data_IF_147096445519
#
_entry.id   IF_147096445519
#
_cell.length_a   1.000
_cell.length_b   1.000
_cell.length_c   1.000
_cell.angle_alpha   90.00
_cell.angle_beta   90.00
_cell.angle_gamma   90.00
#
_symmetry.space_group_name_H-M   'P 1'
#
loop_
_entity.id
_entity.type
_entity.pdbx_description
1 polymer ?
#
# COMPACT_ATOMS: atom_id res chain seq x y z
N UNK A 1 -1.99 1.78 21.22
CA UNK A 1 -1.74 1.33 20.27
C UNK A 1 -1.40 0.38 20.69
N UNK A 2 -2.10 -0.85 19.97
CA UNK A 2 -1.42 -2.15 19.96
C UNK A 2 -0.44 -2.19 18.73
N UNK A 3 -0.50 -1.70 17.66
CA UNK A 3 -0.38 -2.03 16.25
C UNK A 3 0.43 -0.69 15.34
N UNK A 4 1.74 -1.26 14.59
CA UNK A 4 2.74 -0.03 14.16
C UNK A 4 2.65 -0.35 12.73
N UNK A 5 2.59 0.58 11.24
CA UNK A 5 2.93 0.85 10.18
C UNK A 5 4.18 1.64 10.14
N UNK A 6 4.73 0.66 9.31
CA UNK A 6 6.32 0.64 8.93
C UNK A 6 6.12 0.96 7.50
N UNK A 7 6.87 1.74 6.85
CA UNK A 7 7.27 1.62 5.49
C UNK A 7 7.59 0.13 4.49
N UNK A 8 8.15 -0.83 4.84
CA UNK A 8 7.97 -2.45 4.31
C UNK A 8 6.70 -2.46 4.92
N UNK A 9 6.03 -2.39 5.89
CA UNK A 9 4.65 -3.17 5.85
C UNK A 9 3.88 -2.34 5.04
N UNK A 10 3.54 -1.58 3.58
CA UNK A 10 3.10 -1.35 2.49
C UNK A 10 3.77 -1.74 1.51
N UNK A 11 2.89 -2.68 0.65
CA UNK A 11 3.02 -3.06 -1.04
C UNK A 11 3.04 -1.62 -1.73
N UNK A 12 4.06 -1.63 -2.64
CA UNK A 12 3.81 -0.87 -4.16
C UNK A 12 2.75 -1.15 -4.70
N UNK A 13 1.90 -0.35 -5.12
CA UNK A 13 0.72 -0.37 -6.09
C UNK A 13 -0.77 -1.53 -4.94
N UNK A 14 -0.66 -1.37 -3.91
CA UNK A 14 -1.51 -2.57 -2.87
C UNK A 14 -2.04 -1.59 -1.54
N UNK A 15 -3.44 -1.33 -2.36
CA UNK A 15 -4.49 -0.17 -0.89
C UNK A 15 -4.43 -1.73 0.28
N UNK A 16 -4.26 -1.98 0.14
CA UNK A 16 -4.66 -3.30 1.52
C UNK A 16 -3.29 -3.60 2.35
N UNK A 17 -3.29 -3.29 3.69
CA UNK A 17 -2.39 -3.58 4.61
C UNK A 17 -2.09 -5.57 5.01
N UNK A 18 -1.52 -6.39 4.39
CA UNK A 18 -1.37 -7.01 4.68
C UNK A 18 -0.18 -7.67 5.94
N UNK A 19 0.51 -6.40 6.30
CA UNK A 19 1.48 -7.38 6.96
C UNK A 19 1.64 -5.45 8.36
N UNK A 20 1.93 -5.83 9.40
CA UNK A 20 1.92 -4.76 10.69
C UNK A 20 2.64 -5.47 11.63
N UNK A 21 3.20 -4.45 12.48
CA UNK A 21 3.70 -4.89 13.25
C UNK A 21 3.02 -4.64 14.88
N UNK A 22 3.57 -5.16 15.90
CA UNK A 22 2.73 -5.10 17.29
C UNK A 22 4.16 -4.42 18.06
N UNK A 23 3.90 -3.47 18.55
CA UNK A 23 4.67 -2.44 20.11
C UNK A 23 5.05 -3.69 21.26
N UNK A 24 4.20 -4.57 21.64
CA UNK A 24 4.48 -5.56 22.80
C UNK A 24 6.03 -6.42 22.36
N UNK A 25 5.71 -6.81 20.85
CA UNK A 25 6.85 -7.51 20.64
C UNK A 25 8.42 -7.00 19.63
N UNK A 26 7.96 -5.92 19.22
CA UNK A 26 8.82 -5.19 18.35
C UNK A 26 9.47 -4.36 19.11
N UNK A 27 10.94 -4.26 19.20
CA UNK A 27 11.59 -2.97 19.06
C UNK A 27 11.06 -2.13 18.55
N UNK A 28 10.61 -0.90 18.84
CA UNK A 28 10.19 0.08 17.88
C UNK A 28 10.72 1.60 18.49
N UNK A 29 11.80 1.94 17.07
CA UNK A 29 12.05 3.10 17.67
C UNK A 29 11.21 4.32 17.53
N UNK A 30 11.93 5.18 17.70
CA UNK A 30 11.37 6.93 18.26
C UNK A 30 10.43 7.59 17.05
N UNK A 31 10.84 7.33 15.69
CA UNK A 31 9.82 7.39 14.42
C UNK A 31 8.43 7.28 14.28
N UNK A 32 7.87 6.30 15.28
CA UNK A 32 6.98 6.45 15.11
C UNK A 32 5.71 6.95 16.13
N UNK A 33 5.13 7.87 15.31
CA UNK A 33 4.83 9.09 15.88
C UNK A 33 3.18 9.49 15.56
N UNK A 34 2.74 9.10 14.35
CA UNK A 34 1.54 9.64 14.05
C UNK A 34 0.13 8.71 14.06
N UNK A 35 -0.27 8.74 14.75
CA UNK A 35 -1.86 8.09 15.14
C UNK A 35 -2.60 8.01 13.74
N UNK A 36 -2.97 7.11 13.43
CA UNK A 36 -3.62 6.54 12.10
C UNK A 36 -4.83 5.97 11.92
N UNK A 37 -6.36 6.18 11.99
CA UNK A 37 -7.72 5.81 12.08
C UNK A 37 -8.25 4.27 11.28
N UNK A 38 -9.27 3.59 10.65
CA UNK A 38 -10.14 2.84 10.08
C UNK A 38 -10.72 3.76 8.83
N UNK A 39 -9.99 4.00 7.60
CA UNK A 39 -10.45 4.50 6.25
C UNK A 39 -9.69 5.75 6.28
N UNK A 40 -8.77 5.98 7.24
CA UNK A 40 -7.31 6.68 6.92
C UNK A 40 -6.47 6.25 5.17
N UNK A 41 -5.73 6.77 5.14
CA UNK A 41 -4.97 6.59 3.67
C UNK A 41 -3.66 7.07 4.11
N UNK A 42 -2.54 5.89 4.54
CA UNK A 42 -1.56 5.84 4.45
C UNK A 42 -0.39 6.03 3.25
N UNK A 43 0.13 7.04 3.15
CA UNK A 43 1.32 7.39 1.89
C UNK A 43 2.46 7.74 2.25
N UNK A 44 3.30 6.86 2.04
CA UNK A 44 4.66 6.75 2.27
C UNK A 44 5.63 7.56 1.07
N UNK A 45 5.96 8.54 2.13
CA UNK A 45 6.94 10.14 1.66
C UNK A 45 8.17 9.65 0.87
N UNK A 46 8.51 8.34 1.39
CA UNK A 46 9.99 8.49 0.60
C UNK A 46 9.81 7.69 -0.29
N UNK A 47 10.53 7.63 -1.36
CA UNK A 47 10.73 7.06 -3.10
C UNK A 47 9.47 6.92 -3.20
N UNK A 48 8.71 7.76 -3.54
CA UNK A 48 7.10 8.10 -4.04
C UNK A 48 7.13 7.18 -5.05
N UNK A 49 8.14 6.61 -6.07
CA UNK A 49 7.84 6.01 -7.38
C UNK A 49 7.20 4.77 -7.44
N UNK A 50 7.38 3.89 -6.00
CA UNK A 50 7.23 3.03 -5.48
C UNK A 50 5.81 3.51 -5.22
N UNK A 51 4.89 4.11 -5.34
CA UNK A 51 3.78 3.83 -4.97
C UNK A 51 3.06 3.53 -3.62
N UNK A 52 3.74 3.45 -2.27
CA UNK A 52 3.27 2.92 -1.29
C UNK A 52 1.84 3.86 -1.09
N UNK A 53 0.72 3.00 -0.96
CA UNK A 53 -0.40 3.94 -0.22
C UNK A 53 -1.41 2.75 0.15
N UNK A 54 -1.69 3.22 1.26
CA UNK A 54 -2.99 1.89 1.74
C UNK A 54 -3.87 2.73 2.59
N UNK A 55 -5.08 1.79 2.56
CA UNK A 55 -6.12 2.36 3.06
C UNK A 55 -6.41 1.43 4.73
N UNK A 56 -6.36 2.54 5.62
CA UNK A 56 -6.16 1.68 6.86
C UNK A 56 -7.37 0.82 7.37
N UNK A 57 -7.18 -0.58 7.51
CA UNK A 57 -8.56 -1.07 8.03
C UNK A 57 -8.75 -1.80 9.71
N UNK A 58 -7.69 -0.79 10.41
CA UNK A 58 -7.37 -1.08 12.03
C UNK A 58 -6.90 0.75 12.06
N UNK A 59 -6.66 0.83 13.85
CA UNK A 59 -5.90 1.89 14.15
C UNK A 59 -4.84 1.57 15.15
N UNK A 60 -3.67 2.69 14.63
CA UNK A 60 -2.03 2.10 14.79
C UNK A 60 -1.59 3.58 14.67
N UNK A 61 -0.48 3.19 15.01
CA UNK A 61 0.98 4.19 14.78
C UNK A 61 1.46 4.11 13.38
N UNK A 62 2.05 5.35 12.96
CA UNK A 62 2.84 4.88 11.73
C UNK A 62 3.95 5.99 11.53
N UNK A 63 5.36 5.31 11.38
CA UNK A 63 6.28 6.26 11.21
C UNK A 63 6.52 7.41 10.81
N UNK A 64 6.80 8.61 10.78
CA UNK A 64 6.58 9.84 10.63
C UNK A 64 7.09 9.83 9.11
N UNK A 65 7.84 9.16 8.44
CA UNK A 65 7.59 9.32 7.12
C UNK A 65 6.62 8.93 5.98
N UNK A 66 5.27 8.39 6.80
CA UNK A 66 4.66 7.70 6.24
C UNK A 66 3.49 9.28 6.76
N UNK A 67 2.90 9.74 5.98
CA UNK A 67 1.82 10.53 5.89
C UNK A 67 0.46 10.11 6.24
N UNK A 68 -0.50 10.75 7.02
CA UNK A 68 -1.88 9.82 7.57
C UNK A 68 -3.12 11.17 6.45
N UNK A 69 -3.68 10.92 5.42
CA UNK A 69 -4.75 11.40 4.59
C UNK A 69 -6.00 11.01 4.71
N UNK A 70 -6.87 12.11 4.69
CA UNK A 70 -8.33 11.61 4.38
C UNK A 70 -8.32 13.62 3.97
N UNK A 71 -9.78 13.09 2.90
CA UNK A 71 -10.76 13.94 2.39
C UNK A 71 -11.51 15.23 3.61
N UNK A 72 -11.10 16.97 3.10
CA UNK A 72 -11.32 17.28 4.26
C UNK A 72 -12.80 17.35 4.19
N UNK A 73 -13.61 17.62 3.52
CA UNK A 73 -14.95 17.19 3.02
C UNK A 73 -15.33 16.25 2.21
N UNK A 74 -16.34 15.17 2.19
CA UNK A 74 -16.72 14.29 2.04
C UNK A 74 -17.85 14.66 1.13
N UNK A 75 -18.19 15.62 1.38
CA UNK A 75 -19.84 16.22 0.07
C UNK A 75 -18.92 17.21 -0.72
N UNK A 76 -17.58 17.17 -1.17
CA UNK A 76 -16.73 17.59 -2.23
C UNK A 76 -15.88 16.89 -3.11
N UNK A 77 -15.35 15.80 -2.06
CA UNK A 77 -14.49 14.94 -2.84
C UNK A 77 -14.45 13.92 -1.81
N UNK A 78 -14.82 12.46 -2.45
CA UNK A 78 -15.07 11.38 -1.66
C UNK A 78 -14.02 10.73 -1.51
N UNK A 79 -13.81 9.97 0.07
CA UNK A 79 -12.41 9.13 0.73
C UNK A 79 -12.43 8.31 0.16
N UNK A 80 -13.79 7.81 -0.52
CA UNK A 80 -13.15 6.64 -1.32
C UNK A 80 -12.44 6.43 -2.86
N UNK A 81 -12.80 7.70 -3.78
CA UNK A 81 -11.50 8.32 -4.36
C UNK A 81 -9.91 8.25 -4.46
N UNK A 82 -10.12 8.98 -3.58
CA UNK A 82 -8.73 9.78 -3.25
C UNK A 82 -7.39 8.65 -2.97
N UNK A 83 -7.39 7.90 -2.88
CA UNK A 83 -6.46 6.19 -2.75
C UNK A 83 -6.06 6.02 -4.29
N UNK A 84 -7.18 6.21 -5.11
CA UNK A 84 -6.86 6.24 -6.51
C UNK A 84 -6.12 7.09 -7.48
N UNK A 85 -6.75 8.35 -7.07
CA UNK A 85 -6.44 9.42 -7.29
C UNK A 85 -4.55 9.64 -7.26
N UNK A 86 -4.14 9.15 -5.95
CA UNK A 86 -2.75 8.90 -5.37
C UNK A 86 -2.10 8.08 -6.42
N UNK A 87 -2.97 6.71 -6.98
CA UNK A 87 -2.14 5.74 -7.22
C UNK A 87 -1.91 6.37 -9.12
N UNK A 88 -2.33 7.27 -9.35
CA UNK A 88 -2.27 7.48 -10.40
C UNK A 88 -0.84 8.24 -10.77
N UNK A 89 -0.87 7.73 -12.77
CA UNK A 89 0.31 8.15 -12.58
C UNK A 89 1.14 9.70 -12.94
N UNK A 90 -0.11 10.46 -13.25
CA UNK A 90 0.05 12.02 -12.94
C UNK A 90 0.48 12.45 -11.52
N UNK A 91 -0.32 11.67 -10.47
CA UNK A 91 -0.14 11.83 -9.24
C UNK A 91 1.91 11.37 -8.76
N UNK A 92 2.09 10.25 -9.58
CA UNK A 92 3.21 9.87 -9.20
C UNK A 92 4.34 10.66 -10.02
N UNK A 93 4.33 11.47 -11.08
CA UNK A 93 4.94 12.03 -11.62
C UNK A 93 4.81 13.34 -10.86
N UNK A 94 3.88 13.99 -10.37
CA UNK A 94 4.28 15.20 -9.68
C UNK A 94 4.51 15.11 -8.37
N UNK A 95 4.95 13.74 -7.32
CA UNK A 95 5.35 13.40 -6.47
C UNK A 95 6.74 12.86 -6.59
N UNK A 96 6.85 12.36 -7.70
CA UNK A 96 8.14 12.08 -7.96
C UNK A 96 9.16 13.25 -8.55
N UNK A 97 8.72 14.46 -9.20
CA UNK A 97 9.35 15.76 -9.88
C UNK A 97 9.24 16.68 -8.67
N UNK A 98 8.61 16.24 -7.58
CA UNK A 98 8.71 17.39 -6.13
C UNK A 98 9.83 16.85 -4.99
N UNK A 99 10.34 15.39 -5.14
CA UNK A 99 11.09 14.80 -4.36
C UNK A 99 12.17 15.35 -4.25
N UNK A 100 13.05 15.19 -3.22
CA UNK A 100 13.92 16.18 -2.59
C UNK A 100 15.08 14.93 -2.53
N UNK A 101 16.70 14.69 -2.55
CA UNK A 101 17.49 13.97 -2.13
C UNK A 101 17.56 12.87 -3.11
N UNK A 102 18.73 12.15 -3.40
CA UNK A 102 18.99 11.50 -4.31
C UNK A 102 19.29 10.22 -4.30
N UNK A 103 19.66 9.17 -2.79
CA UNK A 103 19.40 8.26 -2.16
C UNK A 103 18.42 7.49 -1.91
N UNK A 104 17.92 8.59 -1.33
CA UNK A 104 16.30 8.17 -0.60
C UNK A 104 15.28 9.44 -0.62
N UNK A 105 15.02 9.45 -1.84
CA UNK A 105 14.25 10.73 -1.81
C UNK A 105 13.31 10.85 -1.51
N UNK A 106 12.61 11.83 -0.95
CA UNK A 106 10.96 11.73 -0.29
C UNK A 106 10.85 13.39 -0.51
N UNK A 107 9.01 13.56 -0.50
CA UNK A 107 8.18 14.52 -0.89
C UNK A 107 7.73 15.35 1.00
N UNK A 108 7.88 16.62 0.60
CA UNK A 108 6.98 17.21 1.73
C UNK A 108 5.64 17.17 1.81
N UNK A 109 5.09 17.27 2.53
CA UNK A 109 3.49 17.31 3.09
C UNK A 109 2.86 18.26 2.26
N UNK A 110 3.98 19.83 2.25
CA UNK A 110 3.35 21.02 1.47
C UNK A 110 3.13 21.40 -0.09
N UNK A 111 4.61 20.48 -0.71
CA UNK A 111 4.62 19.75 -1.67
C UNK A 111 3.45 19.17 -2.62
N UNK A 112 2.98 17.56 -1.52
CA UNK A 112 1.96 17.19 -2.12
C UNK A 112 0.35 17.71 -1.53
N UNK A 113 0.27 18.51 -1.24
CA UNK A 113 -0.50 19.51 -0.59
C UNK A 113 -1.36 20.42 -1.86
N UNK A 114 -0.04 20.92 -2.89
CA UNK A 114 -0.04 21.71 -3.67
C UNK A 114 -0.46 20.86 -5.25
N UNK A 115 -0.99 19.72 -5.34
CA UNK A 115 -1.16 19.00 -6.43
C UNK A 115 -2.54 19.29 -6.80
N UNK A 116 -2.71 19.95 -8.29
CA UNK A 116 -4.13 19.80 -8.74
C UNK A 116 -4.44 19.30 -9.13
N UNK A 117 -5.73 18.70 -9.55
CA UNK A 117 -6.14 18.33 -10.56
C UNK A 117 -8.20 18.64 -10.63
N UNK A 118 -8.54 18.37 -12.01
CA UNK A 118 -9.74 18.57 -12.14
C UNK A 118 -10.54 17.54 -11.14
N UNK A 119 -11.63 17.97 -10.49
CA UNK A 119 -12.71 17.03 -9.25
C UNK A 119 -14.13 16.83 -10.00
N UNK A 120 -14.08 15.52 -10.68
CA UNK A 120 -15.41 15.63 -11.46
C UNK A 120 -16.89 15.44 -10.48
N UNK A 121 -17.68 15.61 -10.75
CA UNK A 121 -18.72 15.83 -9.89
C UNK A 121 -19.51 14.89 -8.96
N UNK A 122 -20.13 14.62 -7.85
CA UNK A 122 -20.06 13.62 -6.62
C UNK A 122 -20.70 12.99 -7.41
N UNK A 123 -21.22 12.49 -8.20
CA UNK A 123 -22.16 11.57 -9.02
C UNK A 123 -20.58 10.84 -9.85
N UNK A 124 -19.94 11.45 -10.75
CA UNK A 124 -19.58 10.47 -11.49
C UNK A 124 -17.97 9.84 -10.39
N UNK A 125 -17.83 10.85 -9.44
CA UNK A 125 -16.77 10.43 -8.33
C UNK A 125 -16.96 8.98 -7.93
N UNK A 126 -18.89 9.01 -7.39
CA UNK A 126 -19.43 7.87 -6.71
C UNK A 126 -19.21 6.77 -7.91
N UNK A 127 -19.46 6.61 -9.14
CA UNK A 127 -19.24 5.66 -10.21
C UNK A 127 -18.38 5.28 -10.23
N UNK A 128 -17.03 6.10 -10.21
CA UNK A 128 -15.63 5.88 -11.10
C UNK A 128 -15.18 5.41 -9.36
N UNK A 129 -15.35 5.56 -8.42
CA UNK A 129 -14.41 4.81 -7.03
C UNK A 129 -15.27 3.49 -6.96
N UNK A 130 -16.68 3.35 -7.24
CA UNK A 130 -17.20 1.93 -7.20
C UNK A 130 -17.15 0.88 -8.06
N UNK A 131 -16.40 1.20 -9.94
CA UNK A 131 -15.59 0.99 -10.66
C UNK A 131 -14.61 0.41 -10.38
N UNK A 132 -13.45 1.36 -9.64
CA UNK A 132 -12.05 1.43 -9.35
C UNK A 132 -12.23 0.22 -8.41
N UNK A 133 -12.86 0.28 -6.75
CA UNK A 133 -12.71 -0.64 -5.68
C UNK A 133 -13.28 -2.20 -6.39
N UNK A 134 -14.47 -2.03 -7.29
CA UNK A 134 -14.52 -3.38 -8.08
C UNK A 134 -13.44 -4.18 -8.44
N UNK A 135 -12.84 -2.93 -9.30
CA UNK A 135 -11.29 -3.73 -10.10
C UNK A 135 -10.64 -3.86 -9.25
N UNK A 136 -9.60 -3.38 -8.21
CA UNK A 136 -9.19 -3.27 -7.33
C UNK A 136 -9.00 -5.52 -6.52
N UNK A 137 -10.74 -5.33 -6.10
CA UNK A 137 -10.68 -6.31 -5.28
C UNK A 137 -10.91 -7.22 -6.30
N UNK A 138 -10.99 -7.49 -7.47
CA UNK A 138 -11.04 -8.37 -8.52
C UNK A 138 -9.55 -9.18 -8.98
N UNK A 139 -8.81 -7.83 -8.94
CA UNK A 139 -7.35 -8.11 -8.74
C UNK A 139 -6.62 -8.59 -7.91
N UNK A 140 -7.08 -8.50 -6.58
CA UNK A 140 -6.59 -8.94 -5.13
C UNK A 140 -7.37 -10.42 -4.95
N UNK A 141 -8.58 -10.68 -5.41
CA UNK A 141 -8.80 -11.97 -5.66
C UNK A 141 -7.88 -12.60 -6.62
N UNK A 142 -7.47 -12.85 -7.76
CA UNK A 142 -6.30 -13.21 -8.96
C UNK A 142 -5.52 -13.37 -8.18
N UNK A 143 -4.87 -12.16 -7.44
CA UNK A 143 -3.22 -12.08 -6.71
C UNK A 143 -3.64 -13.59 -5.47
N UNK A 144 -4.29 -13.76 -4.73
CA UNK A 144 -4.75 -14.46 -3.66
C UNK A 144 -4.87 -16.29 -4.87
N UNK A 145 -5.96 -16.68 -5.41
CA UNK A 145 -5.62 -17.25 -6.22
C UNK A 145 -4.60 -18.03 -7.50
N UNK A 146 -3.65 -16.85 -7.32
CA UNK A 146 -2.16 -17.57 -8.32
C UNK A 146 -1.33 -17.44 -7.06
N UNK A 147 -1.09 -17.37 -5.85
CA UNK A 147 -0.54 -17.86 -4.90
C UNK A 147 -1.06 -19.06 -4.17
N UNK A 148 -2.21 -19.27 -4.17
CA UNK A 148 -2.64 -20.89 -4.23
C UNK A 148 -2.58 -21.97 -4.75
N UNK A 149 -2.13 -21.65 -6.08
CA UNK A 149 -1.91 -22.11 -6.95
C UNK A 149 -0.61 -22.41 -6.74
N UNK A 150 0.37 -21.56 -6.91
CA UNK A 150 1.80 -21.61 -6.62
C UNK A 150 1.77 -22.71 -4.96
N UNK A 151 1.37 -22.45 -4.14
CA UNK A 151 1.25 -23.45 -3.05
C UNK A 151 0.56 -25.06 -3.22
N UNK A 152 -0.17 -25.14 -3.62
CA UNK A 152 -0.85 -26.17 -4.25
C UNK A 152 0.51 -26.67 -5.49
N UNK A 153 1.28 -26.18 -6.25
CA UNK A 153 2.50 -26.70 -6.94
C UNK A 153 3.24 -27.62 -6.50
N UNK A 154 3.88 -26.41 -5.64
CA UNK A 154 4.60 -27.07 -3.95
C UNK A 154 4.75 -28.05 -3.49
N UNK A 155 3.31 -28.17 -2.76
CA UNK A 155 2.81 -28.89 -2.19
C UNK A 155 2.52 -30.64 -2.65
N UNK A 156 2.13 -30.22 -4.05
CA UNK A 156 2.33 -31.73 -4.96
C UNK A 156 3.51 -32.04 -5.42
N UNK A 157 4.31 -30.92 -5.47
CA UNK A 157 6.18 -31.48 -5.79
C UNK A 157 6.46 -32.32 -4.50
N UNK A 158 6.46 -31.38 -3.09
CA UNK A 158 6.84 -32.38 -2.22
C UNK A 158 6.34 -33.58 -1.86
N UNK A 159 4.56 -33.96 -1.65
CA UNK A 159 3.99 -35.08 -2.31
C UNK A 159 5.09 -36.17 -3.10
N UNK A 160 4.93 -35.44 -4.47
CA UNK A 160 5.61 -36.79 -5.53
C UNK A 160 7.38 -37.07 -5.70
N UNK A 161 7.83 -36.48 -4.76
CA UNK A 161 9.37 -36.38 -4.99
C UNK A 161 9.72 -36.30 -3.75
N UNK A 162 9.09 -35.74 -2.90
CA UNK A 162 10.09 -35.17 -0.80
C UNK A 162 10.60 -36.59 -0.41
N UNK A 163 10.24 -38.02 -0.90
CA UNK A 163 10.97 -39.12 -0.12
C UNK A 163 12.08 -39.43 -0.94
N UNK A 164 12.42 -38.86 -2.29
CA UNK A 164 13.48 -39.38 -3.15
C UNK A 164 14.94 -38.95 -2.85
N UNK A 165 15.63 -39.72 -2.79
CA UNK A 165 16.74 -40.37 -2.25
C UNK A 165 17.96 -39.24 -3.20
N UNK A 166 17.72 -38.06 -2.26
CA UNK A 166 18.82 -36.94 -2.91
C UNK A 166 20.09 -37.17 -3.61
N UNK A 167 20.45 -37.25 -4.60
CA UNK A 167 21.78 -37.25 -5.49
C UNK A 167 22.57 -35.74 -5.96
N UNK A 168 23.82 -35.59 -5.57
CA UNK A 168 23.82 -34.34 -6.39
C UNK A 168 24.01 -34.23 -7.80
N UNK A 169 24.08 -33.12 -8.01
CA UNK A 169 23.68 -32.46 -9.14
C UNK A 169 24.50 -32.70 -10.33
N UNK A 170 26.04 -33.31 -9.77
CA UNK A 170 26.81 -33.79 -10.67
C UNK A 170 26.60 -34.97 -10.94
N UNK A 171 25.79 -35.62 -10.65
CA UNK A 171 25.47 -37.07 -10.99
C UNK A 171 24.35 -37.88 -11.69
N UNK A 172 23.66 -36.29 -12.36
CA UNK A 172 22.37 -36.87 -13.05
C UNK A 172 22.72 -36.81 -14.50
#
# INVERSE_FOLDING_TARGET
>A
YEFYIAGDHMDSEDLTIHRKGHFATDDVGPAFTRIFKPGQILYGSRRTYLKKIAVADFEGICANTTFVLETKDNCVFLQSLLPFIMLSDKFTEWSVSHSKGSTNPYVLFSDLASYEFELPSLEEQSILSKKLWAAYRLKESYKRLLTATDEMVKSQFIEMFGDIEKKPFVDV
#
